data_IF_760855680783
#
_entry.id   IF_760855680783
#
_cell.length_a   1.000
_cell.length_b   1.000
_cell.length_c   1.000
_cell.angle_alpha   90.00
_cell.angle_beta   90.00
_cell.angle_gamma   90.00
#
_symmetry.space_group_name_H-M   'P 1'
#
loop_
_entity.id
_entity.type
_entity.pdbx_description
1 polymer ?
#
# COMPACT_ATOMS: atom_id res chain seq x y z
N UNK A 1 -22.09 -13.17 -3.47
CA UNK A 1 -23.60 -12.75 -2.19
C UNK A 1 -22.65 -11.45 -2.17
N UNK A 2 -24.03 -10.69 -1.60
CA UNK A 2 -23.71 -9.62 -1.27
C UNK A 2 -23.03 -9.15 0.06
N UNK A 3 -21.61 -9.01 0.49
CA UNK A 3 -20.75 -9.03 1.75
C UNK A 3 -21.47 -7.92 2.35
N UNK A 4 -21.71 -8.37 3.43
CA UNK A 4 -22.55 -7.26 4.44
C UNK A 4 -22.06 -6.28 4.82
N UNK A 5 -22.41 -4.96 4.73
CA UNK A 5 -21.84 -3.51 4.64
C UNK A 5 -20.84 -3.35 3.87
N UNK A 6 -20.57 -4.28 2.62
CA UNK A 6 -19.81 -3.78 1.55
C UNK A 6 -20.90 -3.18 -0.20
N UNK A 7 -20.71 -2.11 -0.35
CA UNK A 7 -21.20 -1.78 -1.93
C UNK A 7 -20.21 -1.43 -2.60
N UNK A 8 -20.21 -2.11 -3.78
CA UNK A 8 -19.39 -1.97 -5.33
C UNK A 8 -20.02 -0.71 -6.01
N UNK A 9 -19.76 -0.16 -6.21
CA UNK A 9 -20.24 1.01 -7.04
C UNK A 9 -19.46 1.32 -8.05
N UNK A 10 -17.97 0.50 -8.89
CA UNK A 10 -17.61 0.76 -9.82
C UNK A 10 -18.24 -0.26 -10.78
N UNK A 11 -17.70 0.34 -11.91
CA UNK A 11 -18.67 -0.95 -13.29
C UNK A 11 -17.48 -2.18 -12.84
N UNK A 12 -18.51 -3.32 -13.26
CA UNK A 12 -17.92 -5.02 -12.88
C UNK A 12 -17.78 -5.44 -14.80
N UNK A 13 -16.29 -5.13 -14.86
CA UNK A 13 -15.47 -5.72 -16.07
C UNK A 13 -15.38 -7.18 -16.26
N UNK A 14 -15.39 -7.63 -17.42
CA UNK A 14 -14.71 -9.32 -17.33
C UNK A 14 -13.75 -9.64 -16.41
N UNK A 15 -13.47 -10.81 -15.63
CA UNK A 15 -12.54 -11.02 -14.73
C UNK A 15 -12.65 -10.33 -13.19
N UNK A 16 -13.36 -9.30 -13.32
CA UNK A 16 -13.36 -8.38 -12.22
C UNK A 16 -13.47 -9.21 -10.92
N UNK A 17 -14.65 -10.07 -10.90
CA UNK A 17 -15.03 -10.93 -10.52
C UNK A 17 -14.45 -12.16 -9.66
N UNK A 18 -12.99 -12.75 -10.23
CA UNK A 18 -12.01 -13.33 -10.22
C UNK A 18 -10.99 -12.44 -8.39
N UNK A 19 -10.86 -10.94 -8.61
CA UNK A 19 -10.55 -10.65 -7.63
C UNK A 19 -11.30 -9.88 -6.51
N UNK A 20 -12.65 -9.23 -6.79
CA UNK A 20 -13.62 -9.17 -5.88
C UNK A 20 -14.83 -10.12 -5.32
N UNK A 21 -13.82 -11.14 -4.72
CA UNK A 21 -14.50 -12.68 -4.65
C UNK A 21 -14.86 -12.57 -3.18
N UNK A 22 -16.41 -12.61 -2.99
CA UNK A 22 -16.83 -12.67 -1.66
C UNK A 22 -15.83 -13.07 -0.59
N UNK A 23 -14.58 -13.79 -0.52
CA UNK A 23 -13.73 -14.14 0.19
C UNK A 23 -12.79 -12.49 1.24
N UNK A 24 -12.46 -12.15 -0.49
CA UNK A 24 -11.65 -10.70 -0.48
C UNK A 24 -12.12 -9.38 0.02
N UNK A 25 -13.24 -9.10 -0.49
CA UNK A 25 -14.24 -8.72 0.08
C UNK A 25 -14.47 -8.45 1.36
N UNK A 26 -14.42 -10.10 2.33
CA UNK A 26 -15.24 -10.18 3.82
C UNK A 26 -13.88 -9.40 4.76
N UNK A 27 -12.45 -10.00 3.65
CA UNK A 27 -11.00 -9.62 4.35
C UNK A 27 -10.97 -8.22 4.20
N UNK A 28 -11.16 -7.30 3.50
CA UNK A 28 -10.83 -5.84 3.22
C UNK A 28 -12.08 -5.25 4.49
N UNK A 29 -13.40 -5.98 4.15
CA UNK A 29 -14.17 -5.08 4.67
C UNK A 29 -13.96 -5.08 6.44
N UNK A 30 -13.51 -6.26 7.09
CA UNK A 30 -12.62 -6.36 8.56
C UNK A 30 -11.34 -5.71 8.93
N UNK A 31 -10.99 -5.44 7.67
CA UNK A 31 -9.60 -4.61 7.74
C UNK A 31 -10.17 -3.13 8.14
N UNK A 32 -11.04 -2.76 7.01
CA UNK A 32 -12.06 -1.40 7.48
C UNK A 32 -12.19 -1.09 8.70
N UNK A 33 -13.12 -2.25 9.04
CA UNK A 33 -13.71 -1.90 10.45
C UNK A 33 -12.64 -1.81 11.33
N UNK A 34 -11.78 -2.61 11.12
CA UNK A 34 -10.34 -2.30 12.52
C UNK A 34 -10.19 -1.36 12.35
N UNK A 35 -9.88 -1.14 11.48
CA UNK A 35 -8.47 0.39 11.32
C UNK A 35 -8.67 1.52 10.81
N UNK A 36 -9.78 1.60 10.56
CA UNK A 36 -10.48 3.17 9.60
C UNK A 36 -10.74 4.19 10.73
N UNK A 37 -11.41 3.71 12.03
CA UNK A 37 -11.84 4.48 13.15
C UNK A 37 -9.75 5.68 13.61
N UNK A 38 -8.76 4.14 13.76
CA UNK A 38 -7.37 4.73 13.64
C UNK A 38 -6.74 5.86 12.94
N UNK A 39 -6.72 5.20 11.61
CA UNK A 39 -6.62 6.00 10.13
C UNK A 39 -7.12 7.60 10.18
N UNK A 40 -8.46 7.60 10.75
CA UNK A 40 -9.24 9.06 10.54
C UNK A 40 -8.64 9.53 12.10
N UNK A 41 -8.41 9.15 12.82
CA UNK A 41 -7.70 9.79 14.10
C UNK A 41 -6.22 10.04 13.63
N UNK A 42 -5.60 9.70 13.17
CA UNK A 42 -4.58 9.97 12.40
C UNK A 42 -4.20 11.44 11.72
N UNK A 43 -5.23 11.03 10.87
CA UNK A 43 -5.72 12.27 9.62
C UNK A 43 -5.88 13.56 11.03
N UNK A 44 -6.72 13.28 11.86
CA UNK A 44 -7.01 14.26 12.65
C UNK A 44 -6.07 14.76 13.46
N UNK A 45 -4.79 14.16 13.84
CA UNK A 45 -3.84 14.46 14.17
C UNK A 45 -2.46 14.92 13.64
N UNK A 46 -2.29 14.76 12.29
CA UNK A 46 -1.72 15.29 11.58
C UNK A 46 -2.43 17.14 11.05
N UNK A 47 -3.33 17.47 11.12
CA UNK A 47 -4.23 18.85 11.54
C UNK A 47 -3.93 19.76 12.74
N UNK A 48 -3.99 18.35 13.81
CA UNK A 48 -3.65 19.54 14.77
C UNK A 48 -2.43 19.34 15.14
N UNK A 49 -1.47 18.77 14.45
CA UNK A 49 0.25 19.35 14.49
C UNK A 49 0.89 20.10 13.59
N UNK A 50 -0.18 20.04 12.49
CA UNK A 50 0.09 21.31 10.86
C UNK A 50 -0.16 22.29 12.11
N UNK A 51 -1.41 22.84 12.62
CA UNK A 51 -1.62 23.91 13.61
C UNK A 51 -1.17 24.28 14.11
N UNK A 52 -0.15 23.29 15.21
CA UNK A 52 0.38 23.78 16.06
C UNK A 52 1.83 24.24 15.52
N UNK A 53 2.36 23.45 14.15
CA UNK A 53 3.84 24.16 13.61
C UNK A 53 3.29 25.58 12.81
N UNK A 54 2.14 25.71 12.73
CA UNK A 54 1.52 27.38 12.08
C UNK A 54 1.88 28.03 13.25
N UNK A 55 1.54 28.17 15.06
CA UNK A 55 1.24 28.68 15.42
C UNK A 55 2.93 29.14 16.23
N UNK A 56 3.85 28.92 15.20
CA UNK A 56 5.67 29.08 15.38
C UNK A 56 6.09 28.14 16.56
N UNK A 57 5.50 26.87 16.16
CA UNK A 57 6.77 25.97 17.30
C UNK A 57 7.40 25.36 16.81
N UNK A 58 8.25 24.93 16.70
CA UNK A 58 9.59 24.11 16.19
C UNK A 58 9.68 22.85 16.15
N UNK A 59 9.72 22.38 14.92
CA UNK A 59 9.83 20.84 15.04
C UNK A 59 11.18 20.48 15.04
N UNK A 60 11.58 18.99 16.12
CA UNK A 60 13.01 18.66 16.87
C UNK A 60 12.58 17.00 16.84
N UNK A 61 13.52 16.63 17.62
CA UNK A 61 13.68 15.64 18.20
C UNK A 61 12.36 15.24 19.64
N UNK A 62 11.72 14.64 19.07
CA UNK A 62 10.52 14.05 20.84
C UNK A 62 11.37 13.74 22.31
N UNK A 63 11.29 14.65 23.05
CA UNK A 63 12.10 14.12 24.14
C UNK A 63 11.66 12.86 24.91
N UNK A 64 10.07 12.21 25.00
CA UNK A 64 9.69 10.71 25.01
C UNK A 64 10.23 9.88 24.61
N UNK A 65 10.92 10.19 23.37
CA UNK A 65 11.54 8.74 22.25
C UNK A 65 12.47 9.25 22.60
N UNK A 66 13.45 9.58 23.59
CA UNK A 66 14.95 9.53 23.62
C UNK A 66 15.86 8.29 23.75
N UNK A 67 14.89 7.59 25.19
CA UNK A 67 15.49 6.42 25.31
C UNK A 67 15.21 5.06 24.10
N UNK A 68 14.52 5.71 23.43
CA UNK A 68 14.11 4.31 22.07
C UNK A 68 15.74 5.07 21.09
N UNK A 69 16.02 5.98 21.21
CA UNK A 69 17.04 6.63 20.41
C UNK A 69 18.06 6.30 20.89
N UNK A 70 18.51 6.21 22.20
CA UNK A 70 20.11 6.00 22.96
C UNK A 70 19.80 4.23 23.16
N UNK A 71 18.82 3.30 22.33
CA UNK A 71 18.84 2.54 23.55
C UNK A 71 19.72 1.29 22.04
N UNK A 72 19.99 -0.22 22.58
CA UNK A 72 20.78 -0.59 21.53
C UNK A 72 19.90 -1.63 21.05
N UNK A 73 19.04 -1.77 20.55
CA UNK A 73 17.75 -2.84 18.91
C UNK A 73 18.27 -2.67 17.66
N UNK A 74 17.88 -3.43 16.95
CA UNK A 74 17.81 -3.57 15.77
C UNK A 74 16.20 -4.06 15.24
N UNK A 75 16.04 -3.83 13.94
CA UNK A 75 15.17 -4.57 13.92
C UNK A 75 14.73 -5.59 13.41
N UNK A 76 14.09 -6.36 12.92
CA UNK A 76 13.47 -8.06 12.75
C UNK A 76 14.30 -8.10 11.41
N UNK A 77 15.34 -9.38 11.77
CA UNK A 77 16.29 -10.11 10.05
C UNK A 77 15.37 -9.93 8.60
N UNK A 78 15.75 -9.57 7.96
CA UNK A 78 15.32 -9.25 6.51
C UNK A 78 15.58 -10.96 5.78
N UNK A 79 14.39 -11.16 5.17
CA UNK A 79 14.59 -12.52 4.08
C UNK A 79 15.28 -12.53 3.39
N UNK A 80 15.65 -13.43 2.71
CA UNK A 80 17.04 -13.49 1.87
C UNK A 80 17.28 -12.89 0.79
N UNK A 81 15.72 -12.93 0.14
CA UNK A 81 15.74 -12.23 -1.57
C UNK A 81 15.16 -10.54 -0.89
N UNK A 82 15.90 -9.98 0.19
CA UNK A 82 15.72 -8.65 0.55
C UNK A 82 17.05 -7.75 1.01
N UNK A 83 17.74 -8.82 0.72
CA UNK A 83 19.25 -8.59 1.50
C UNK A 83 19.74 -7.79 -0.01
N UNK A 84 20.10 -7.75 -1.18
CA UNK A 84 20.41 -7.08 -2.32
C UNK A 84 19.31 -6.38 -2.99
N UNK A 85 18.97 -5.24 -2.49
CA UNK A 85 18.50 -4.17 -2.95
C UNK A 85 19.20 -2.85 -4.08
N UNK A 86 20.29 -3.09 -4.33
CA UNK A 86 21.13 -2.60 -5.37
C UNK A 86 20.76 -1.64 -5.95
N UNK A 87 19.52 -2.04 -6.70
CA UNK A 87 18.51 -1.39 -7.87
C UNK A 87 17.04 -1.41 -8.05
N UNK A 88 16.70 -0.52 -7.52
CA UNK A 88 15.15 -0.93 -7.73
C UNK A 88 14.53 -0.14 -8.71
N UNK A 89 13.57 -0.48 -9.75
CA UNK A 89 12.93 0.16 -10.25
C UNK A 89 11.45 0.36 -10.21
N UNK A 90 10.30 1.68 -10.29
CA UNK A 90 9.42 1.73 -9.85
C UNK A 90 8.46 1.89 -11.17
N UNK A 91 7.22 1.48 -10.70
CA UNK A 91 6.11 1.83 -12.27
C UNK A 91 4.66 1.14 -12.00
N UNK A 92 3.96 1.84 -12.68
CA UNK A 92 3.13 1.54 -12.63
C UNK A 92 2.19 0.48 -12.67
N UNK A 93 1.22 -0.49 -12.43
CA UNK A 93 0.41 -1.56 -12.46
C UNK A 93 -0.29 -2.31 -13.76
N UNK A 94 -0.13 -1.01 -15.25
CA UNK A 94 -0.67 -1.94 -15.73
C UNK A 94 0.13 -3.16 -16.65
N UNK A 95 -0.51 -4.00 -17.12
CA UNK A 95 0.14 -5.17 -17.50
C UNK A 95 1.90 -5.34 -18.08
N UNK A 96 1.82 -4.22 -19.27
CA UNK A 96 2.82 -4.22 -19.84
C UNK A 96 4.30 -4.08 -19.22
N UNK A 97 4.19 -3.21 -18.05
CA UNK A 97 5.06 -2.32 -17.77
C UNK A 97 5.44 -3.04 -16.23
N UNK A 98 4.21 -4.09 -15.98
CA UNK A 98 5.05 -5.17 -14.76
C UNK A 98 5.67 -5.66 -15.50
N UNK A 99 5.30 -6.63 -16.53
CA UNK A 99 6.39 -7.52 -17.43
C UNK A 99 7.83 -6.48 -17.85
N UNK A 100 8.06 -5.60 -17.84
CA UNK A 100 9.24 -5.21 -18.60
C UNK A 100 10.17 -4.49 -17.56
N UNK A 101 9.44 -3.91 -16.31
CA UNK A 101 9.84 -3.97 -14.72
C UNK A 101 10.34 -5.59 -14.13
N UNK A 102 9.57 -6.61 -14.10
CA UNK A 102 10.34 -7.47 -13.75
C UNK A 102 11.31 -8.00 -14.22
N UNK A 103 11.42 -7.74 -15.69
CA UNK A 103 12.40 -7.96 -16.72
C UNK A 103 13.62 -7.09 -16.63
N UNK A 104 13.61 -6.07 -15.76
CA UNK A 104 14.03 -4.90 -16.01
C UNK A 104 15.95 -5.33 -15.83
N UNK A 105 16.31 -6.23 -15.07
CA UNK A 105 17.17 -6.82 -14.13
C UNK A 105 17.53 -6.08 -13.28
N UNK A 106 16.72 -5.03 -12.57
CA UNK A 106 16.77 -4.50 -11.61
C UNK A 106 16.28 -5.82 -10.38
N UNK A 107 17.07 -5.35 -8.75
CA UNK A 107 17.03 -6.67 -7.90
C UNK A 107 15.17 -6.59 -7.36
N UNK A 108 14.43 -5.15 -7.20
CA UNK A 108 13.13 -5.22 -6.92
C UNK A 108 12.15 -4.24 -8.27
N UNK A 109 11.37 -4.49 -7.86
CA UNK A 109 9.95 -3.53 -8.67
C UNK A 109 9.00 -3.71 -7.81
N UNK A 110 8.80 -2.20 -7.62
CA UNK A 110 8.08 -1.95 -6.71
C UNK A 110 6.58 -1.26 -7.45
N UNK A 111 5.36 -2.13 -7.91
CA UNK A 111 4.73 -2.23 -8.65
C UNK A 111 3.57 -1.22 -7.83
N UNK A 112 3.54 0.28 -8.61
CA UNK A 112 2.90 1.31 -7.75
C UNK A 112 1.31 1.55 -7.86
N UNK A 113 0.71 1.82 -6.97
CA UNK A 113 -0.73 2.01 -7.11
C UNK A 113 -0.90 3.18 -6.43
N UNK A 114 -0.12 4.07 -6.33
CA UNK A 114 0.12 5.70 -5.86
C UNK A 114 0.60 6.62 -7.05
N UNK A 115 1.47 7.22 -6.55
CA UNK A 115 1.46 8.61 -7.26
C UNK A 115 2.19 7.94 -9.26
N UNK A 116 2.32 7.47 -9.16
CA UNK A 116 2.88 6.51 -10.35
C UNK A 116 1.36 5.87 -11.11
N UNK A 117 0.52 5.69 -10.66
CA UNK A 117 -0.93 5.60 -11.07
C UNK A 117 -1.80 6.60 -11.29
N UNK A 118 -2.81 6.52 -12.29
CA UNK A 118 -4.03 7.28 -12.01
C UNK A 118 -4.86 6.01 -11.04
N UNK A 119 -5.67 6.59 -10.26
CA UNK A 119 -6.40 6.02 -8.80
C UNK A 119 -7.77 5.56 -9.96
N UNK A 120 -8.04 5.40 -11.49
CA UNK A 120 -9.08 5.07 -11.66
C UNK A 120 -9.87 3.44 -11.56
N UNK A 121 -10.87 3.36 -11.23
CA UNK A 121 -11.34 1.85 -10.78
C UNK A 121 -11.11 0.62 -11.78
N UNK A 122 -10.80 0.94 -12.70
CA UNK A 122 -10.49 -0.05 -13.98
C UNK A 122 -8.82 -0.26 -13.60
N UNK A 123 -7.57 0.73 -13.34
CA UNK A 123 -6.84 0.39 -13.26
C UNK A 123 -6.08 -0.54 -11.94
N UNK A 124 -6.76 -0.14 -10.36
CA UNK A 124 -7.08 -0.49 -9.29
C UNK A 124 -7.54 -2.16 -9.51
N UNK A 125 -8.59 -2.53 -10.03
CA UNK A 125 -8.86 -3.73 -10.23
C UNK A 125 -8.08 -4.45 -11.19
N UNK A 126 -7.53 -3.73 -12.31
CA UNK A 126 -6.83 -4.49 -13.21
C UNK A 126 -5.38 -4.78 -12.74
N UNK A 127 -4.61 -4.19 -12.09
CA UNK A 127 -3.63 -4.10 -11.07
C UNK A 127 -3.49 -5.17 -10.54
N UNK A 128 -4.58 -5.31 -9.49
CA UNK A 128 -4.51 -6.57 -8.62
C UNK A 128 -4.50 -8.14 -9.41
N UNK A 129 -5.19 -7.73 -10.66
CA UNK A 129 -5.12 -9.28 -11.57
C UNK A 129 -3.61 -9.09 -12.20
N UNK A 130 -3.04 -8.15 -12.67
CA UNK A 130 -1.78 -8.28 -13.30
C UNK A 130 -0.59 -8.46 -12.35
N UNK A 131 -0.64 -8.26 -11.21
CA UNK A 131 -0.25 -8.81 -9.77
C UNK A 131 -0.15 -10.22 -9.88
N UNK A 132 -1.39 -10.41 -9.55
CA UNK A 132 -1.42 -11.93 -9.31
C UNK A 132 -1.24 -12.67 -10.39
N UNK A 133 -0.87 -12.33 -11.83
CA UNK A 133 -0.62 -13.41 -12.85
C UNK A 133 0.79 -13.00 -12.75
N UNK A 134 1.16 -12.14 -12.75
CA UNK A 134 2.92 -11.65 -12.45
C UNK A 134 3.72 -12.83 -11.31
N UNK A 135 2.89 -13.15 -10.07
CA UNK A 135 3.28 -14.31 -8.91
C UNK A 135 3.06 -15.35 -9.61
N UNK A 136 2.27 -15.61 -10.38
CA UNK A 136 1.93 -16.89 -10.32
C UNK A 136 2.45 -17.39 -11.62
N UNK A 137 3.47 -16.31 -12.25
CA UNK A 137 3.93 -16.93 -13.65
C UNK A 137 3.34 -17.01 -14.78
N UNK A 138 1.97 -16.55 -15.12
CA UNK A 138 1.01 -16.64 -15.97
C UNK A 138 0.80 -15.60 -16.91
#
# INVERSE_FOLDING_TARGET
>A
MAVAGVEIRGAMLPGFDTILTDAALIFVANLHRQYDPTRLALLNAREARQRWWDAGNAIDFAPETASVRAGTWTVAGSPPDLQDRRVEITGPVDRKMVINALNSGARCFMADFEDASSPVWTTMIEGQANLRDAVAGT
#
